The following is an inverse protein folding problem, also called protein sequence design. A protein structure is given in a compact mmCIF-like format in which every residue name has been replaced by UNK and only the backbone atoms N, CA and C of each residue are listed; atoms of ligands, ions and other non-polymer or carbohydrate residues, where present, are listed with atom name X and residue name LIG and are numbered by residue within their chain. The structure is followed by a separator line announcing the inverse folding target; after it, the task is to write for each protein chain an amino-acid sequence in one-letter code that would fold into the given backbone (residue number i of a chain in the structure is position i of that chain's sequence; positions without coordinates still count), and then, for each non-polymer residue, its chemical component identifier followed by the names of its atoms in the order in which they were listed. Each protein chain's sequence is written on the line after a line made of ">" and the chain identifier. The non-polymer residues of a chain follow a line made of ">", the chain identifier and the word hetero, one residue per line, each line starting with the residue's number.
data_IF_353491170535
#
_entry.id   IF_353491170535
#
_cell.length_a   1.000
_cell.length_b   1.000
_cell.length_c   1.000
_cell.angle_alpha   90.00
_cell.angle_beta   90.00
_cell.angle_gamma   90.00
#
_symmetry.space_group_name_H-M   'P 1'
#
loop_
_entity.id
_entity.type
_entity.pdbx_description
1 polymer ?
#
# COMPACT_ATOMS: atom_id res chain seq x y z
N UNK A 1 24.06 4.67 36.69
CA UNK A 1 24.44 5.40 35.75
C UNK A 1 24.60 4.57 34.49
N UNK A 2 22.90 3.40 34.52
CA UNK A 2 23.14 2.18 34.07
C UNK A 2 22.05 2.17 32.62
N UNK A 3 20.89 3.66 32.67
CA UNK A 3 19.41 3.64 32.25
C UNK A 3 20.20 4.38 31.04
N UNK A 4 21.08 5.25 31.26
CA UNK A 4 21.29 5.71 29.29
C UNK A 4 21.61 5.70 28.39
N UNK A 5 22.08 3.90 28.59
CA UNK A 5 22.83 3.35 27.48
C UNK A 5 21.32 2.68 26.67
N UNK A 6 20.34 1.86 27.33
CA UNK A 6 19.03 1.45 26.70
C UNK A 6 18.56 2.24 26.18
N UNK A 7 18.31 3.75 26.52
CA UNK A 7 17.13 4.80 25.90
C UNK A 7 18.53 5.33 24.90
N UNK A 8 19.35 5.77 24.63
CA UNK A 8 20.38 5.64 23.81
C UNK A 8 20.06 5.30 22.40
N UNK A 9 20.01 3.67 22.98
CA UNK A 9 19.92 2.44 21.85
C UNK A 9 18.33 2.41 20.70
N UNK A 10 17.48 2.80 22.25
CA UNK A 10 15.97 2.75 21.64
C UNK A 10 15.76 4.11 20.52
N UNK A 11 16.41 5.15 21.54
CA UNK A 11 15.69 6.80 20.13
C UNK A 11 16.60 6.45 18.71
N UNK A 12 18.02 5.43 18.42
CA UNK A 12 18.96 5.30 17.55
C UNK A 12 18.23 4.57 16.84
N UNK A 13 17.10 3.20 17.42
CA UNK A 13 16.59 2.39 16.86
C UNK A 13 15.01 2.95 16.07
N UNK A 14 14.82 3.64 17.09
CA UNK A 14 13.51 4.09 16.56
C UNK A 14 13.75 5.29 15.28
N UNK A 15 14.85 6.30 15.55
CA UNK A 15 14.95 7.29 14.71
C UNK A 15 15.22 6.30 13.40
N UNK A 16 16.08 5.12 12.94
CA UNK A 16 16.43 4.12 12.31
C UNK A 16 15.27 3.81 11.29
N UNK A 17 14.13 3.78 12.36
CA UNK A 17 12.86 2.94 11.70
C UNK A 17 12.22 4.00 10.78
N UNK A 18 11.95 5.20 11.47
CA UNK A 18 11.36 6.30 10.63
C UNK A 18 12.08 6.50 9.48
N UNK A 19 13.37 7.05 9.40
CA UNK A 19 14.70 7.07 8.20
C UNK A 19 13.85 5.85 7.35
N UNK A 20 13.98 4.92 7.28
CA UNK A 20 13.60 4.38 6.58
C UNK A 20 12.63 4.06 5.89
N UNK A 21 11.46 4.26 6.64
CA UNK A 21 9.35 4.08 6.39
C UNK A 21 10.11 5.74 5.22
N UNK A 22 10.48 6.55 5.57
CA UNK A 22 10.75 8.01 5.17
C UNK A 22 10.89 7.94 3.73
N UNK A 23 12.20 7.12 3.87
CA UNK A 23 12.88 7.68 2.54
C UNK A 23 12.32 5.74 1.61
N UNK A 24 11.54 5.25 1.81
CA UNK A 24 11.17 3.68 0.73
C UNK A 24 9.37 4.79 0.56
N UNK A 25 8.59 5.56 1.52
CA UNK A 25 8.11 6.39 0.96
C UNK A 25 8.15 7.41 -0.28
N UNK A 26 9.37 8.01 0.20
CA UNK A 26 9.76 9.21 -0.60
C UNK A 26 10.27 8.23 -2.06
N UNK A 27 10.90 7.08 -2.37
CA UNK A 27 11.21 6.08 -3.56
C UNK A 27 10.21 5.59 -4.15
N UNK A 28 8.64 5.68 -3.08
CA UNK A 28 7.56 5.52 -4.17
C UNK A 28 6.47 6.73 -4.55
N UNK A 29 6.92 7.96 -4.34
CA UNK A 29 6.69 9.00 -5.29
C UNK A 29 7.51 9.55 -5.93
N UNK A 30 8.59 9.28 -6.05
CA UNK A 30 9.81 8.75 -7.47
C UNK A 30 9.57 8.26 -8.39
N UNK A 31 8.72 7.29 -8.47
CA UNK A 31 8.32 5.58 -9.33
C UNK A 31 7.15 6.71 -10.28
N UNK A 32 7.45 6.91 -10.83
CA UNK A 32 7.06 7.41 -12.63
C UNK A 32 6.48 5.53 -12.62
N UNK A 33 4.36 5.67 -13.04
CA UNK A 33 4.55 5.02 -13.32
C UNK A 33 4.98 4.01 -13.94
N UNK A 34 5.67 3.00 -14.35
CA UNK A 34 6.00 2.12 -15.71
C UNK A 34 4.22 1.80 -16.51
N UNK A 35 4.25 2.17 -17.13
CA UNK A 35 3.36 2.06 -18.26
C UNK A 35 3.24 0.84 -18.88
N UNK A 36 3.41 -0.40 -18.47
CA UNK A 36 3.55 -1.62 -19.46
C UNK A 36 2.00 -1.65 -19.59
N UNK A 37 1.78 -1.59 -20.92
CA UNK A 37 0.65 -1.75 -21.51
C UNK A 37 -0.45 -3.18 -20.90
N UNK A 38 -1.23 -2.77 -19.93
CA UNK A 38 -2.50 -3.83 -19.24
C UNK A 38 -3.26 -4.52 -20.32
N UNK A 39 -4.21 -5.42 -20.23
CA UNK A 39 -5.09 -5.94 -21.62
C UNK A 39 -6.33 -4.70 -20.81
N UNK A 40 -7.16 -3.80 -21.99
CA UNK A 40 -7.66 -3.11 -21.68
C UNK A 40 -8.87 -3.25 -20.51
N UNK A 41 -9.02 -4.79 -20.57
CA UNK A 41 -10.38 -4.72 -19.39
C UNK A 41 -9.88 -4.47 -18.11
N UNK A 42 -8.54 -4.81 -17.98
CA UNK A 42 -7.65 -4.30 -16.43
C UNK A 42 -7.78 -3.13 -15.63
N UNK A 43 -7.43 -1.60 -16.95
CA UNK A 43 -7.63 -0.39 -16.85
C UNK A 43 -8.49 0.10 -15.98
N UNK A 44 -10.02 0.04 -16.39
CA UNK A 44 -11.03 0.15 -15.48
C UNK A 44 -11.05 -0.62 -14.26
N UNK A 45 -11.02 -1.41 -13.62
CA UNK A 45 -11.08 -1.81 -12.52
C UNK A 45 -9.99 -1.20 -11.44
N UNK A 46 -8.55 -1.03 -12.19
CA UNK A 46 -7.81 -0.71 -11.74
C UNK A 46 -7.74 0.64 -11.39
N UNK A 47 -8.58 1.64 -12.14
CA UNK A 47 -8.40 2.87 -11.76
C UNK A 47 -9.91 2.98 -10.71
N UNK A 48 -10.65 2.42 -10.53
CA UNK A 48 -11.62 2.17 -9.51
C UNK A 48 -11.14 1.65 -8.26
N UNK A 49 -10.24 0.65 -8.04
CA UNK A 49 -9.27 0.27 -7.12
C UNK A 49 -8.83 1.44 -6.95
N UNK A 50 -7.76 2.33 -7.52
CA UNK A 50 -6.98 3.37 -7.08
C UNK A 50 -8.38 4.40 -6.48
N UNK A 51 -9.16 4.96 -7.21
CA UNK A 51 -10.19 5.97 -6.25
C UNK A 51 -10.89 4.99 -4.46
N UNK A 52 -10.98 3.72 -4.46
CA UNK A 52 -11.33 3.14 -3.74
C UNK A 52 -10.17 3.01 -2.61
N UNK A 53 -8.73 3.51 -3.00
CA UNK A 53 -7.68 3.39 -1.67
C UNK A 53 -8.38 4.58 -1.01
N UNK A 54 -8.79 5.85 -1.61
CA UNK A 54 -9.00 6.80 -0.90
C UNK A 54 -10.61 7.16 -0.55
N UNK A 55 -11.16 6.01 -0.51
CA UNK A 55 -12.57 6.17 -0.39
C UNK A 55 -12.76 5.91 1.18
N UNK A 56 -13.25 6.52 1.95
CA UNK A 56 -13.51 5.83 3.77
C UNK A 56 -14.22 4.57 3.87
N UNK A 57 -14.22 4.06 4.70
CA UNK A 57 -14.82 2.68 5.01
C UNK A 57 -16.33 2.83 5.21
N UNK A 58 -17.28 2.33 4.26
CA UNK A 58 -18.34 2.08 3.70
C UNK A 58 -18.79 2.40 2.67
N UNK A 59 -18.00 2.32 1.37
CA UNK A 59 -18.78 2.20 -0.30
C UNK A 59 -18.81 0.96 -0.70
N UNK A 60 -19.79 0.34 -0.67
CA UNK A 60 -20.33 -0.95 -1.02
C UNK A 60 -20.15 -1.42 -2.83
N UNK A 61 -19.84 -0.63 -3.48
CA UNK A 61 -19.01 -0.61 -4.39
C UNK A 61 -17.85 -0.76 -4.81
N UNK A 62 -16.84 -0.05 -3.56
CA UNK A 62 -15.83 -0.18 -3.11
C UNK A 62 -15.74 -1.40 -2.90
N UNK A 63 -16.14 -2.06 -2.12
CA UNK A 63 -16.09 -3.69 -1.14
C UNK A 63 -16.52 -4.71 -2.53
N UNK A 64 -16.87 -4.15 -3.45
CA UNK A 64 -17.49 -5.22 -4.29
C UNK A 64 -16.16 -5.20 -5.64
N UNK A 65 -15.94 -4.11 -5.91
CA UNK A 65 -14.41 -3.74 -6.70
C UNK A 65 -13.18 -4.46 -5.85
N UNK A 66 -12.81 -4.15 -4.66
CA UNK A 66 -12.09 -5.51 -3.96
C UNK A 66 -12.40 -6.50 -4.23
N UNK A 67 -13.74 -7.30 -3.90
CA UNK A 67 -13.86 -8.77 -3.92
C UNK A 67 -13.50 -9.47 -5.93
N UNK A 68 -14.02 -8.72 -6.48
CA UNK A 68 -13.72 -8.77 -7.52
C UNK A 68 -12.19 -9.15 -8.33
N UNK A 69 -11.65 -8.34 -7.63
CA UNK A 69 -10.08 -7.74 -8.24
C UNK A 69 -9.03 -8.77 -7.61
N UNK A 70 -9.56 -9.43 -6.50
CA UNK A 70 -9.39 -10.60 -5.15
C UNK A 70 -9.27 -11.84 -6.50
N UNK A 71 -10.67 -11.63 -6.42
CA UNK A 71 -11.00 -13.48 -7.04
C UNK A 71 -10.13 -13.41 -8.21
N UNK A 72 -10.02 -12.41 -9.63
CA UNK A 72 -8.85 -12.36 -10.51
C UNK A 72 -7.31 -12.77 -10.36
N UNK A 73 -7.34 -12.15 -9.22
CA UNK A 73 -5.66 -12.09 -8.78
C UNK A 73 -5.43 -14.04 -8.54
N UNK A 74 -6.21 -14.46 -7.20
CA UNK A 74 -6.36 -15.81 -6.89
C UNK A 74 -6.90 -16.82 -7.68
N UNK A 75 -7.37 -16.47 -9.31
CA UNK A 75 -8.10 -17.49 -9.73
C UNK A 75 -9.17 -18.46 -8.90
N UNK A 76 -9.50 -18.01 -7.77
CA UNK A 76 -10.54 -18.56 -7.20
C UNK A 76 -11.41 -17.73 -5.95
N UNK A 77 -13.25 -18.37 -6.14
CA UNK A 77 -13.91 -17.39 -5.45
C UNK A 77 -13.70 -17.16 -4.06
N UNK A 78 -13.68 -15.74 -3.81
CA UNK A 78 -13.94 -15.82 -2.11
C UNK A 78 -15.10 -16.45 -1.05
N UNK A 79 -14.61 -17.74 -1.46
CA UNK A 79 -15.64 -18.16 -0.23
C UNK A 79 -15.41 -18.02 1.39
#
# INVERSE_FOLDING_TARGET
>A
MKQSAGFRALVWGTALIILLGAAVLAGRASQAPIVTPAPTRSAGAQSELARCRTAGEGDEACRAAWAAAREHFFRRPAS
#
